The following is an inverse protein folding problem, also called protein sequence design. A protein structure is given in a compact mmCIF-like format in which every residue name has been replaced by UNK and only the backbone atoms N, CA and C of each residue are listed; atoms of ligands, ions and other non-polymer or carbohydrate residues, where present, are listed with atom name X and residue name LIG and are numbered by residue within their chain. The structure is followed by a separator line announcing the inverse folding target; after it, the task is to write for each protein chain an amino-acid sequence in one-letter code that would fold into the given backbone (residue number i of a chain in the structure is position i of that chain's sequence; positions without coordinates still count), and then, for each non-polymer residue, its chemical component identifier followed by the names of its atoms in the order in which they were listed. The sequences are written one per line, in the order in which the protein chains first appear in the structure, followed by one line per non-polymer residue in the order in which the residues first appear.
data_IF_770784102597
#
_entry.id   IF_770784102597
#
_cell.length_a   1.000
_cell.length_b   1.000
_cell.length_c   1.000
_cell.angle_alpha   90.00
_cell.angle_beta   90.00
_cell.angle_gamma   90.00
#
_symmetry.space_group_name_H-M   'P 1'
#
loop_
_entity.id
_entity.type
_entity.pdbx_description
1 polymer ?
#
# COMPACT_ATOMS: atom_id res chain seq x y z
N UNK A 1 10.02 -11.65 -20.03
CA UNK A 1 10.27 -12.54 -19.01
C UNK A 1 8.88 -12.33 -18.33
N UNK A 2 8.07 -12.95 -18.49
CA UNK A 2 6.60 -13.30 -17.69
C UNK A 2 7.24 -13.33 -15.68
N UNK A 3 6.56 -12.39 -15.06
CA UNK A 3 6.66 -11.93 -13.51
C UNK A 3 6.68 -13.71 -12.97
N UNK A 4 7.81 -14.31 -12.14
CA UNK A 4 7.28 -16.03 -11.86
C UNK A 4 6.09 -15.02 -10.77
N UNK A 5 5.10 -16.84 -10.43
CA UNK A 5 4.31 -16.59 -9.30
C UNK A 5 4.50 -16.41 -8.26
N UNK A 6 3.99 -16.02 -7.70
CA UNK A 6 4.30 -15.91 -5.56
C UNK A 6 4.80 -17.45 -5.67
N UNK A 7 5.83 -17.49 -5.31
CA UNK A 7 6.84 -18.50 -4.67
C UNK A 7 6.40 -18.93 -3.28
N UNK A 8 7.21 -20.14 -2.88
CA UNK A 8 6.68 -21.06 -1.16
C UNK A 8 7.28 -19.76 -0.08
N UNK A 9 8.51 -19.34 -0.49
CA UNK A 9 8.63 -18.27 0.63
C UNK A 9 8.05 -17.13 0.89
N UNK A 10 7.82 -16.55 -0.32
CA UNK A 10 7.20 -15.02 -0.52
C UNK A 10 5.50 -15.56 0.24
N UNK A 11 5.15 -16.98 0.22
CA UNK A 11 3.69 -16.88 0.39
C UNK A 11 3.32 -17.45 1.75
N UNK A 12 4.70 -18.16 2.19
CA UNK A 12 4.87 -18.47 4.32
C UNK A 12 5.18 -16.92 4.67
N UNK A 13 6.07 -16.20 4.27
CA UNK A 13 6.07 -14.72 4.39
C UNK A 13 4.94 -13.74 4.57
N UNK A 14 3.94 -13.96 3.64
CA UNK A 14 3.24 -12.77 3.63
C UNK A 14 1.74 -13.18 4.16
N UNK A 15 1.98 -14.74 4.20
CA UNK A 15 0.88 -15.40 5.70
C UNK A 15 1.55 -15.06 7.04
N UNK A 16 2.42 -14.91 7.52
CA UNK A 16 2.97 -15.04 8.73
C UNK A 16 3.12 -13.46 9.08
N UNK A 17 3.32 -12.72 8.28
CA UNK A 17 2.86 -10.84 9.02
C UNK A 17 2.18 -10.29 7.98
N UNK A 18 1.53 -10.41 6.83
CA UNK A 18 0.39 -9.73 6.09
C UNK A 18 0.73 -8.68 5.12
N UNK A 19 1.80 -8.49 4.73
CA UNK A 19 2.61 -7.54 3.84
C UNK A 19 3.42 -8.13 3.05
N UNK A 20 4.05 -7.70 1.99
CA UNK A 20 5.17 -8.69 1.27
C UNK A 20 5.66 -7.13 0.59
N UNK A 21 7.10 -6.94 -0.26
CA UNK A 21 7.46 -6.23 -0.86
C UNK A 21 8.06 -6.74 -2.09
N UNK A 22 7.78 -6.16 -3.23
CA UNK A 22 8.25 -6.78 -4.50
C UNK A 22 9.04 -5.58 -5.11
N UNK A 23 10.74 -5.85 -5.23
CA UNK A 23 11.56 -5.04 -5.96
C UNK A 23 11.39 -4.51 -7.69
N UNK A 24 11.70 -3.71 -7.90
CA UNK A 24 11.52 -3.84 -9.25
C UNK A 24 10.15 -3.52 -9.76
N UNK A 25 9.21 -3.59 -9.70
CA UNK A 25 7.31 -3.46 -9.54
C UNK A 25 7.45 -2.89 -10.92
N UNK A 26 7.94 -1.48 -10.60
CA UNK A 26 8.16 -0.26 -11.50
C UNK A 26 9.44 -0.30 -11.97
N UNK A 27 9.51 -0.21 -13.25
CA UNK A 27 11.29 0.19 -14.13
C UNK A 27 11.19 1.36 -13.66
N UNK A 28 12.65 2.07 -14.27
CA UNK A 28 12.95 2.91 -14.53
C UNK A 28 12.49 4.12 -15.08
N UNK A 29 11.72 3.51 -16.13
CA UNK A 29 11.06 4.66 -16.95
C UNK A 29 9.65 5.14 -16.81
N UNK A 30 8.82 3.95 -16.00
CA UNK A 30 7.31 4.22 -15.18
C UNK A 30 7.71 4.76 -14.24
N UNK A 31 8.59 4.64 -13.50
CA UNK A 31 8.85 5.61 -12.18
C UNK A 31 8.98 7.09 -12.54
N UNK A 32 9.62 7.39 -13.87
CA UNK A 32 9.95 8.61 -14.48
C UNK A 32 8.58 9.20 -15.39
N UNK A 33 7.86 8.30 -15.57
CA UNK A 33 6.92 8.60 -16.24
C UNK A 33 5.69 9.25 -15.60
N UNK A 34 5.55 8.17 -14.64
CA UNK A 34 4.47 8.76 -13.58
C UNK A 34 4.92 9.82 -12.74
N UNK A 35 6.16 10.46 -12.34
CA UNK A 35 7.11 11.15 -11.52
C UNK A 35 6.22 12.84 -12.23
N UNK A 36 6.69 12.62 -13.73
CA UNK A 36 6.22 13.65 -14.99
C UNK A 36 5.17 14.47 -14.44
N UNK A 37 4.03 13.45 -14.31
CA UNK A 37 2.88 13.45 -14.42
C UNK A 37 2.24 13.88 -12.98
N UNK A 38 3.15 13.54 -12.08
CA UNK A 38 2.60 13.66 -10.57
C UNK A 38 3.32 15.41 -10.42
N UNK A 39 4.79 15.82 -10.75
CA UNK A 39 4.89 17.29 -10.98
C UNK A 39 3.93 18.23 -11.19
N UNK A 40 3.42 17.92 -12.77
CA UNK A 40 2.47 18.85 -13.29
C UNK A 40 1.09 19.07 -12.06
N UNK A 41 0.56 17.77 -11.15
CA UNK A 41 -0.26 17.77 -10.39
C UNK A 41 0.30 18.76 -9.66
N UNK A 42 1.33 18.53 -9.35
CA UNK A 42 1.58 19.18 -8.21
C UNK A 42 1.62 21.23 -8.36
N UNK A 43 2.04 20.97 -9.25
CA UNK A 43 2.11 22.61 -9.95
C UNK A 43 0.31 23.33 -10.52
N UNK A 44 -0.30 22.12 -10.66
CA UNK A 44 -2.35 22.56 -10.90
C UNK A 44 -2.32 22.67 -9.20
N UNK A 45 -2.30 21.47 -8.42
CA UNK A 45 -3.34 21.64 -7.54
C UNK A 45 -2.87 21.51 -5.64
N UNK A 46 -1.37 22.08 -5.86
CA UNK A 46 -1.14 21.84 -4.75
C UNK A 46 -0.80 23.78 -4.06
N UNK A 47 -1.49 24.22 -3.07
CA UNK A 47 -0.98 25.36 -2.32
C UNK A 47 0.65 25.54 -2.02
N UNK A 48 1.46 26.71 -2.10
CA UNK A 48 2.11 27.01 -2.15
C UNK A 48 2.03 26.90 -0.67
N UNK A 49 3.90 26.02 0.41
CA UNK A 49 4.10 25.70 1.29
C UNK A 49 2.97 24.48 1.71
N UNK A 50 2.29 23.93 1.06
CA UNK A 50 1.82 23.13 1.65
C UNK A 50 2.50 21.82 1.46
N UNK A 51 2.99 20.94 2.41
CA UNK A 51 3.55 20.14 3.20
C UNK A 51 3.17 18.13 2.92
N UNK A 52 1.78 18.53 2.75
CA UNK A 52 1.08 17.71 2.09
C UNK A 52 0.44 17.08 1.49
N UNK A 53 -0.21 16.05 0.50
CA UNK A 53 -1.20 16.36 -0.60
C UNK A 53 -2.14 15.08 -0.65
N UNK A 54 -3.23 14.52 -0.71
CA UNK A 54 -4.24 13.17 -1.67
C UNK A 54 -4.70 13.95 -2.69
N UNK A 55 -4.78 12.88 -3.35
CA UNK A 55 -5.23 13.07 -4.83
C UNK A 55 -6.10 11.64 -5.20
N UNK A 56 -7.46 12.08 -5.62
CA UNK A 56 -8.54 10.46 -5.83
C UNK A 56 -8.73 11.08 -7.12
N UNK A 57 -9.10 9.38 -7.75
CA UNK A 57 -8.94 9.09 -9.35
C UNK A 57 -7.95 9.64 -10.26
N UNK A 58 -6.94 9.11 -9.79
CA UNK A 58 -5.56 8.80 -10.58
C UNK A 58 -5.66 8.22 -12.23
N UNK A 59 -6.67 7.16 -12.25
CA UNK A 59 -7.50 7.20 -13.63
C UNK A 59 -7.17 7.87 -14.71
N UNK A 60 -7.37 9.50 -14.37
CA UNK A 60 -8.18 10.42 -15.31
C UNK A 60 -6.18 10.99 -15.92
N UNK A 61 -5.29 10.63 -15.11
CA UNK A 61 -3.92 11.24 -14.49
C UNK A 61 -2.86 10.29 -16.27
N UNK A 62 -3.91 9.42 -16.62
CA UNK A 62 -3.45 9.05 -17.83
C UNK A 62 -3.41 8.02 -18.20
N UNK A 63 -2.83 7.11 -19.38
CA UNK A 63 -2.18 5.66 -19.62
C UNK A 63 -1.21 4.94 -18.33
N UNK A 64 0.08 6.12 -18.32
CA UNK A 64 0.70 5.07 -17.17
C UNK A 64 0.25 5.12 -16.09
N UNK A 65 -0.79 5.77 -15.37
CA UNK A 65 -1.73 5.42 -14.14
C UNK A 65 -2.30 3.74 -14.29
N UNK A 66 -3.50 3.71 -15.62
CA UNK A 66 -4.05 2.81 -15.89
C UNK A 66 -3.41 1.76 -15.99
N UNK A 67 -2.49 1.57 -16.65
CA UNK A 67 -1.75 0.14 -16.69
C UNK A 67 -1.15 -0.07 -15.51
N UNK A 68 -1.42 0.36 -13.78
CA UNK A 68 -0.73 0.25 -12.63
C UNK A 68 -1.83 -1.10 -12.33
N UNK A 69 -3.25 -1.01 -13.27
CA UNK A 69 -4.23 -1.59 -12.16
C UNK A 69 -3.67 -3.73 -12.75
N UNK A 70 -3.27 -3.69 -14.38
CA UNK A 70 -2.57 -5.08 -14.90
C UNK A 70 -1.16 -4.85 -14.69
N UNK A 71 -0.46 -4.07 -13.97
CA UNK A 71 0.54 -4.39 -13.62
C UNK A 71 1.41 -5.83 -14.31
N UNK A 72 1.85 -6.51 -14.80
CA UNK A 72 2.16 -7.76 -15.01
C UNK A 72 3.55 -8.27 -14.17
N UNK A 73 4.55 -7.33 -13.42
CA UNK A 73 5.00 -8.20 -12.08
C UNK A 73 3.68 -7.96 -10.85
N UNK A 74 2.91 -7.40 -10.86
CA UNK A 74 2.23 -6.97 -9.69
C UNK A 74 0.55 -8.30 -9.56
N UNK A 75 0.40 -8.83 -11.20
CA UNK A 75 -1.19 -9.12 -11.06
C UNK A 75 -1.20 -10.84 -10.41
N UNK A 76 -0.03 -11.12 -10.86
CA UNK A 76 0.37 -12.77 -10.43
C UNK A 76 0.25 -13.05 -8.49
N UNK A 77 0.50 -11.58 -8.10
CA UNK A 77 0.75 -11.97 -6.45
C UNK A 77 -1.26 -11.53 -6.20
N UNK A 78 -1.62 -10.52 -6.67
CA UNK A 78 -3.25 -10.30 -6.54
C UNK A 78 -3.65 -11.63 -6.60
N UNK A 79 -3.54 -12.19 -7.91
CA UNK A 79 -4.36 -13.62 -8.11
C UNK A 79 -4.39 -14.43 -6.89
N UNK A 80 -2.97 -14.69 -6.69
CA UNK A 80 -2.96 -15.32 -5.27
C UNK A 80 -3.45 -15.28 -3.99
N UNK A 81 -3.58 -14.06 -3.93
CA UNK A 81 -4.32 -13.35 -2.99
C UNK A 81 -5.38 -13.18 -2.98
N UNK A 82 -5.96 -12.72 -3.80
CA UNK A 82 -7.54 -12.17 -4.55
C UNK A 82 -8.20 -13.87 -5.32
N UNK A 83 -7.55 -13.99 -5.47
CA UNK A 83 -8.51 -15.04 -6.74
C UNK A 83 -8.71 -14.49 -8.40
N UNK A 84 -8.42 -15.39 -9.06
CA UNK A 84 -8.07 -14.99 -10.43
C UNK A 84 -9.12 -14.07 -11.24
N UNK A 85 -9.90 -13.88 -10.31
CA UNK A 85 -11.17 -12.37 -10.65
C UNK A 85 -10.39 -11.70 -9.46
N UNK A 86 -10.27 -10.81 -9.91
CA UNK A 86 -10.30 -9.16 -8.70
C UNK A 86 -10.24 -8.26 -9.05
N UNK A 87 -10.60 -6.92 -8.77
CA UNK A 87 -11.05 -5.72 -9.24
C UNK A 87 -10.35 -4.67 -8.40
N UNK A 88 -9.75 -3.79 -9.18
CA UNK A 88 -9.86 -2.40 -8.66
C UNK A 88 -11.09 -1.94 -7.44
N UNK A 89 -10.93 -1.47 -6.38
CA UNK A 89 -11.80 -1.18 -5.81
C UNK A 89 -11.84 0.78 -5.89
N UNK A 90 -10.86 1.15 -5.32
CA UNK A 90 -10.27 2.77 -5.68
C UNK A 90 -8.65 3.04 -5.50
N UNK A 91 -8.74 4.18 -6.03
CA UNK A 91 -6.95 4.45 -6.00
C UNK A 91 -6.85 6.00 -5.79
N UNK A 92 -5.71 6.10 -4.71
CA UNK A 92 -5.45 7.40 -4.54
C UNK A 92 -3.73 7.57 -4.28
N UNK A 93 -3.35 8.83 -4.36
CA UNK A 93 -1.91 9.42 -3.95
C UNK A 93 -1.69 10.22 -3.18
N UNK A 94 -0.56 9.54 -2.39
CA UNK A 94 -0.18 10.77 -1.01
C UNK A 94 1.00 11.09 -1.64
N UNK A 95 1.00 12.15 -1.09
CA UNK A 95 2.63 13.45 -0.89
C UNK A 95 2.73 13.86 0.45
N UNK A 96 3.95 13.91 0.86
CA UNK A 96 4.46 14.03 2.05
C UNK A 96 5.89 14.98 1.65
N UNK A 97 6.25 15.89 2.27
CA UNK A 97 7.42 16.69 2.30
C UNK A 97 7.98 16.63 3.44
N UNK A 98 7.36 16.61 4.52
CA UNK A 98 7.80 16.76 5.91
C UNK A 98 6.85 16.48 6.82
N UNK A 99 7.49 15.87 8.00
CA UNK A 99 6.11 15.74 9.42
C UNK A 99 5.05 14.22 8.65
N UNK A 100 3.46 14.51 9.36
CA UNK A 100 2.73 13.55 9.32
C UNK A 100 2.09 13.71 7.59
N UNK A 101 1.60 12.58 7.33
CA UNK A 101 0.59 12.26 6.25
C UNK A 101 -0.96 13.21 6.10
N UNK A 102 -1.57 12.88 4.99
CA UNK A 102 -2.57 12.88 4.93
C UNK A 102 -3.74 13.07 5.83
N UNK A 103 -3.42 12.11 6.38
CA UNK A 103 -4.51 11.57 7.71
C UNK A 103 -3.74 11.33 8.99
N UNK A 104 -2.58 12.11 8.79
CA UNK A 104 -2.37 11.53 10.48
C UNK A 104 -1.36 10.09 10.21
N UNK A 105 -1.00 9.97 11.13
CA UNK A 105 0.17 9.19 11.68
C UNK A 105 -0.43 7.62 12.83
N UNK A 106 -2.02 7.81 12.96
CA UNK A 106 -2.78 6.81 13.41
C UNK A 106 -3.01 5.48 13.07
N UNK A 107 -2.37 4.55 13.78
CA UNK A 107 -2.62 3.13 12.77
C UNK A 107 -4.65 3.11 13.01
N UNK A 108 -4.43 1.82 11.62
CA UNK A 108 -5.68 1.21 11.19
C UNK A 108 -5.91 0.22 11.03
N UNK A 109 -7.03 -0.58 10.43
CA UNK A 109 -6.93 -1.88 10.04
C UNK A 109 -6.73 -2.47 11.20
N UNK A 110 -6.39 -4.26 10.90
CA UNK A 110 -6.57 -4.84 12.21
C UNK A 110 -7.33 -6.20 11.45
N UNK A 111 -6.82 -7.82 12.22
CA UNK A 111 -8.08 -8.48 12.33
C UNK A 111 -9.10 -8.48 12.81
N UNK A 112 -9.41 -7.59 13.89
CA UNK A 112 -10.43 -7.33 14.93
C UNK A 112 -10.96 -6.05 15.16
N UNK A 113 -11.53 -5.51 15.50
CA UNK A 113 -13.31 -6.40 14.72
C UNK A 113 -13.30 -6.78 13.56
N UNK A 114 -13.39 -7.80 13.16
CA UNK A 114 -14.03 -8.47 11.76
C UNK A 114 -14.60 -7.48 10.86
N UNK A 115 -13.97 -7.51 9.94
CA UNK A 115 -14.41 -6.56 8.96
C UNK A 115 -14.75 -7.22 7.73
N UNK A 116 -16.04 -7.96 7.16
CA UNK A 116 -16.28 -8.26 5.78
C UNK A 116 -15.59 -8.22 4.63
N UNK A 117 -15.44 -7.03 4.46
CA UNK A 117 -14.57 -6.15 3.54
C UNK A 117 -13.10 -5.88 3.81
N UNK A 118 -12.51 -6.22 4.90
CA UNK A 118 -11.14 -6.41 4.82
C UNK A 118 -10.50 -7.46 5.72
N UNK A 119 -10.95 -8.66 5.64
CA UNK A 119 -10.59 -9.66 6.34
C UNK A 119 -9.04 -10.31 5.54
N UNK A 120 -8.51 -11.33 6.56
CA UNK A 120 -8.00 -12.26 5.99
C UNK A 120 -7.91 -14.15 6.47
N UNK A 121 -7.74 -14.72 5.54
CA UNK A 121 -7.99 -16.24 6.44
C UNK A 121 -7.09 -17.22 5.45
N UNK A 122 -6.47 -18.17 5.84
CA UNK A 122 -5.83 -19.37 5.06
C UNK A 122 -6.29 -20.86 5.40
N UNK A 123 -7.07 -21.13 3.79
CA UNK A 123 -7.98 -22.17 4.84
C UNK A 123 -7.61 -22.90 3.31
N UNK A 124 -7.40 -24.50 3.42
CA UNK A 124 -7.47 -25.61 2.24
C UNK A 124 -6.53 -25.59 1.35
N UNK A 125 -5.44 -24.53 1.74
CA UNK A 125 -4.14 -23.98 1.39
C UNK A 125 -4.23 -23.32 0.35
N UNK A 126 -5.42 -22.60 0.71
CA UNK A 126 -5.09 -20.82 -0.68
C UNK A 126 -5.43 -19.61 0.51
N UNK A 127 -5.09 -18.38 0.03
CA UNK A 127 -5.24 -17.64 0.76
C UNK A 127 -6.72 -16.66 0.52
N UNK A 128 -7.57 -16.43 1.29
CA UNK A 128 -8.95 -15.40 1.12
C UNK A 128 -8.45 -14.28 1.79
N UNK A 129 -8.27 -13.00 1.09
CA UNK A 129 -7.81 -11.62 1.71
C UNK A 129 -9.19 -10.65 1.17
N UNK A 130 -9.80 -9.64 2.18
CA UNK A 130 -10.68 -8.67 1.05
C UNK A 130 -9.49 -7.60 0.79
N UNK A 131 -10.03 -6.27 0.50
CA UNK A 131 -9.66 -5.36 0.34
C UNK A 131 -8.09 -5.31 0.55
N UNK A 132 -7.29 -5.39 -0.77
CA UNK A 132 -5.59 -5.64 -0.68
C UNK A 132 -5.16 -4.50 -1.29
N UNK A 133 -3.80 -3.96 -0.85
CA UNK A 133 -3.24 -2.53 -0.84
C UNK A 133 -2.40 -2.99 -2.36
N UNK A 134 -1.77 -2.18 -3.03
CA UNK A 134 -0.77 -2.27 -3.76
C UNK A 134 -0.05 -0.95 -3.47
N UNK A 135 0.73 -0.55 -2.59
CA UNK A 135 1.70 1.16 -2.30
C UNK A 135 3.06 1.31 -3.27
N UNK A 136 2.79 1.79 -4.14
CA UNK A 136 4.04 1.91 -5.14
C UNK A 136 4.69 2.93 -4.88
N UNK A 137 6.15 2.89 -4.06
CA UNK A 137 7.05 4.17 -4.09
C UNK A 137 7.19 4.79 -5.38
N UNK A 138 7.10 5.98 -5.40
CA UNK A 138 7.62 6.83 -6.66
C UNK A 138 9.00 7.36 -6.26
N UNK A 139 9.76 7.54 -5.46
CA UNK A 139 10.85 7.81 -4.64
C UNK A 139 11.28 6.90 -3.74
N UNK A 140 13.02 6.92 -3.66
CA UNK A 140 13.36 5.93 -2.66
C UNK A 140 12.88 6.39 -1.54
N UNK A 141 13.25 5.23 -0.50
CA UNK A 141 12.13 5.36 1.14
C UNK A 141 13.06 4.73 1.90
N UNK A 142 13.87 5.41 2.50
CA UNK A 142 15.10 4.41 3.03
C UNK A 142 15.12 4.55 4.76
N UNK A 143 16.02 3.60 5.26
CA UNK A 143 16.07 3.23 6.62
C UNK A 143 16.18 4.41 7.28
N UNK A 144 14.84 5.22 8.43
CA UNK A 144 14.97 6.34 9.10
C UNK A 144 14.34 7.61 8.47
N UNK A 145 13.45 7.28 7.20
CA UNK A 145 12.58 8.60 6.25
C UNK A 145 11.79 8.22 7.34
N UNK A 146 11.21 7.18 7.42
CA UNK A 146 9.42 7.13 7.81
C UNK A 146 8.38 6.51 6.61
N UNK A 147 7.23 6.82 6.41
CA UNK A 147 6.41 6.26 5.24
C UNK A 147 5.46 5.30 5.50
N UNK A 148 5.74 3.92 5.47
CA UNK A 148 4.37 3.02 5.44
C UNK A 148 5.20 1.99 6.18
N UNK A 149 3.95 1.96 7.87
CA UNK A 149 4.82 1.76 8.50
C UNK A 149 2.75 0.30 8.96
N UNK A 150 3.82 -0.43 9.56
CA UNK A 150 2.53 -1.89 9.98
C UNK A 150 2.92 -2.57 11.41
N UNK A 151 2.03 -3.44 11.95
CA UNK A 151 2.16 -4.09 12.87
C UNK A 151 1.93 -5.85 11.95
N UNK A 152 3.37 -6.18 12.37
CA UNK A 152 3.30 -7.57 11.40
C UNK A 152 2.77 -8.89 12.18
N UNK A 153 1.90 -9.63 11.29
CA UNK A 153 0.50 -10.22 12.10
C UNK A 153 -0.38 -10.08 12.56
N UNK A 154 -0.26 -8.93 12.55
CA UNK A 154 -2.17 -8.55 13.11
C UNK A 154 -3.07 -8.65 12.51
N UNK A 155 -2.95 -8.91 11.33
CA UNK A 155 -4.58 -9.09 10.06
C UNK A 155 -5.04 -10.93 10.63
N UNK A 156 -3.94 -11.53 11.46
CA UNK A 156 -4.37 -12.74 12.15
C UNK A 156 -4.87 -12.13 13.93
N UNK A 157 -4.99 -11.18 14.57
CA UNK A 157 -5.19 -11.06 15.51
C UNK A 157 -6.44 -10.77 15.80
N UNK A 158 -6.97 -11.92 17.09
CA UNK A 158 -8.16 -11.96 17.48
C UNK A 158 -8.78 -11.04 18.66
N UNK A 159 -7.73 -10.29 18.73
CA UNK A 159 -7.92 -9.15 20.13
C UNK A 159 -7.92 -7.72 19.27
N UNK A 160 -8.68 -6.74 20.00
CA UNK A 160 -8.27 -5.26 19.43
C UNK A 160 -6.92 -4.82 19.48
N UNK A 161 -6.83 -4.08 18.69
CA UNK A 161 -5.18 -3.05 19.07
C UNK A 161 -5.46 -2.13 19.50
N UNK A 162 -4.96 -2.10 20.75
CA UNK A 162 -4.78 -1.35 22.02
C UNK A 162 -4.59 0.39 21.48
N UNK A 163 -5.41 1.36 22.21
CA UNK A 163 -5.72 2.30 21.52
C UNK A 163 -4.25 3.19 21.65
N UNK A 164 -3.61 2.77 22.84
CA UNK A 164 -2.93 3.39 23.65
C UNK A 164 -1.44 3.49 22.52
N UNK A 165 -1.47 2.33 21.64
CA UNK A 165 -0.07 2.02 20.61
C UNK A 165 -0.76 2.80 19.49
N UNK A 166 -1.86 2.88 18.46
CA UNK A 166 -2.02 3.76 17.88
C UNK A 166 -0.98 4.84 16.85
N UNK A 167 -0.68 5.36 17.86
CA UNK A 167 0.01 6.75 17.20
C UNK A 167 1.18 6.00 17.04
N UNK A 168 1.17 6.08 15.76
CA UNK A 168 3.51 5.59 15.25
C UNK A 168 3.89 6.46 14.85
N UNK A 169 3.95 7.65 15.49
CA UNK A 169 4.98 8.72 15.63
C UNK A 169 6.44 8.34 16.58
N UNK A 170 5.37 7.28 17.54
CA UNK A 170 6.48 6.25 18.57
C UNK A 170 6.76 5.17 17.79
N UNK A 171 7.45 4.84 17.50
CA UNK A 171 7.37 3.12 17.20
C UNK A 171 7.63 2.15 18.24
N UNK A 172 6.98 1.32 18.58
CA UNK A 172 7.41 0.21 19.30
C UNK A 172 7.98 -0.48 19.01
N UNK A 173 9.09 -1.95 19.56
CA UNK A 173 9.93 -2.88 19.11
C UNK A 173 9.50 -3.72 18.32
N UNK A 174 8.01 -3.98 18.19
CA UNK A 174 7.28 -5.13 17.25
C UNK A 174 6.58 -4.09 16.53
N UNK A 175 6.59 -2.80 15.87
CA UNK A 175 6.29 -2.33 14.52
C UNK A 175 7.64 -2.47 13.85
N UNK A 176 6.66 -2.27 12.42
CA UNK A 176 8.31 -1.91 11.34
C UNK A 176 7.73 -1.13 10.36
N UNK A 177 8.82 -0.51 10.32
CA UNK A 177 8.79 0.24 8.75
C UNK A 177 9.32 0.16 7.76
N UNK A 178 8.76 -0.20 6.40
CA UNK A 178 8.84 -0.63 5.36
C UNK A 178 9.45 0.02 4.41
N UNK A 179 10.46 -0.06 4.02
CA UNK A 179 11.44 0.70 3.14
C UNK A 179 12.05 0.30 1.53
N UNK A 180 11.98 0.83 0.78
CA UNK A 180 12.16 0.42 -0.73
C UNK A 180 12.50 1.68 -1.45
N UNK A 181 13.44 0.77 -2.63
CA UNK A 181 14.06 1.79 -3.77
C UNK A 181 12.50 2.45 -4.56
N UNK A 182 12.63 3.84 -5.16
CA UNK A 182 11.57 3.59 -6.11
C UNK A 182 11.51 2.64 -7.01
N UNK A 183 10.32 2.74 -7.53
CA UNK A 183 9.82 1.30 -8.11
C UNK A 183 9.22 -0.09 -7.33
N UNK A 184 9.52 0.04 -5.99
CA UNK A 184 9.32 -0.77 -4.98
C UNK A 184 7.95 -0.74 -5.18
N UNK A 185 6.79 -1.87 -5.09
CA UNK A 185 5.57 -2.15 -4.61
C UNK A 185 5.28 -2.43 -2.65
N UNK A 186 4.56 -2.31 -2.06
CA UNK A 186 4.45 -3.12 -1.25
C UNK A 186 2.78 -3.45 -1.11
N UNK A 187 2.72 -4.78 -0.98
CA UNK A 187 1.94 -5.12 -1.01
C UNK A 187 0.83 -5.78 0.17
N UNK A 188 -0.07 -5.57 0.82
CA UNK A 188 -0.60 -5.68 2.40
C UNK A 188 -2.06 -5.77 2.50
N UNK A 189 -2.34 -6.77 3.11
CA UNK A 189 -3.92 -6.93 3.00
C UNK A 189 -4.16 -6.19 4.36
N UNK A 190 -5.58 -5.13 3.93
CA UNK A 190 -6.47 -4.24 4.93
C UNK A 190 -6.36 -5.00 6.29
N UNK A 191 -6.51 -5.74 6.78
CA UNK A 191 -6.71 -7.00 7.68
C UNK A 191 -5.98 -6.61 8.66
N UNK A 192 -3.74 -5.77 8.29
CA UNK A 192 -3.57 -6.08 8.82
C UNK A 192 -3.12 -4.81 9.54
N UNK A 193 -2.93 -4.23 10.75
CA UNK A 193 -2.54 -2.82 11.39
C UNK A 193 -1.66 -2.33 10.91
N UNK A 194 -1.61 -0.90 10.41
CA UNK A 194 -1.03 -0.21 9.40
C UNK A 194 -1.31 1.40 9.87
N UNK A 195 -0.28 1.73 8.86
CA UNK A 195 -0.17 3.64 8.80
C UNK A 195 0.98 3.83 8.21
N UNK A 196 1.02 5.50 8.58
CA UNK A 196 2.23 5.81 7.99
C UNK A 196 3.24 6.95 9.07
N UNK A 197 4.23 6.63 9.36
CA UNK A 197 5.17 7.11 10.02
C UNK A 197 5.61 8.62 9.54
N UNK A 198 5.84 9.44 10.65
CA UNK A 198 5.93 11.15 10.10
C UNK A 198 7.35 10.38 9.42
N UNK A 199 7.02 11.39 8.34
CA UNK A 199 8.40 11.55 7.01
C UNK A 199 9.23 12.76 7.37
N UNK A 200 10.56 11.93 7.95
CA UNK A 200 12.42 12.88 7.93
C UNK A 200 12.43 12.73 6.90
N UNK A 201 12.80 11.89 5.56
CA UNK A 201 13.50 11.87 4.23
C UNK A 201 14.08 12.87 3.46
N UNK A 202 14.82 13.02 2.89
CA UNK A 202 15.22 14.08 2.08
C UNK A 202 13.97 14.15 0.84
N UNK A 203 13.63 15.42 0.80
CA UNK A 203 12.62 15.56 -0.21
C UNK A 203 11.13 15.08 0.34
N UNK A 204 10.81 14.56 -1.30
CA UNK A 204 9.01 14.54 -0.94
C UNK A 204 8.88 13.18 -1.23
N UNK A 205 7.94 12.24 0.22
CA UNK A 205 7.66 10.99 0.16
C UNK A 205 6.14 11.13 -1.33
N UNK A 206 6.50 10.28 -2.10
CA UNK A 206 5.35 10.05 -3.49
C UNK A 206 5.02 8.54 -3.42
N UNK A 207 3.52 8.80 -3.09
CA UNK A 207 3.33 7.10 -2.91
C UNK A 207 2.06 6.99 -3.45
N UNK A 208 1.68 5.70 -4.68
CA UNK A 208 0.64 5.48 -5.34
C UNK A 208 -0.25 4.32 -4.38
N UNK A 209 -1.09 4.91 -4.18
CA UNK A 209 -1.92 3.35 -3.79
C UNK A 209 -2.79 2.85 -4.32
N UNK A 210 -3.15 1.54 -5.07
CA UNK A 210 -4.37 1.03 -5.55
C UNK A 210 -4.82 -0.06 -4.98
N UNK A 211 -5.90 -0.22 -4.49
CA UNK A 211 -6.68 -0.62 -3.65
C UNK A 211 -7.37 -2.28 -4.45
N UNK A 212 -7.07 -3.28 -4.05
CA UNK A 212 -8.26 -4.19 -5.21
C UNK A 212 -9.06 -5.29 -4.00
N UNK A 213 -9.98 -5.80 -4.43
CA UNK A 213 -11.05 -6.73 -3.70
C UNK A 213 -11.37 -7.85 -4.76
N UNK A 214 -11.64 -8.92 -3.66
CA UNK A 214 -12.03 -10.21 -4.93
C UNK A 214 -12.86 -9.70 -5.73
N UNK A 215 -13.05 -10.10 -6.78
CA UNK A 215 -14.33 -9.82 -7.46
C UNK A 215 -15.84 -9.87 -6.82
N UNK A 216 -16.24 -10.22 -6.14
CA UNK A 216 -17.63 -10.42 -5.84
C UNK A 216 -17.80 -9.62 -4.63
N UNK A 217 -16.54 -8.53 -3.97
CA UNK A 217 -16.89 -7.45 -2.98
C UNK A 217 -16.44 -6.36 -3.24
N UNK A 218 -17.21 -5.01 -2.33
CA UNK A 218 -16.80 -3.73 -2.54
C UNK A 218 -16.79 -2.91 -1.23
N UNK A 219 -15.60 -2.48 -1.29
CA UNK A 219 -15.60 -1.79 -0.27
C UNK A 219 -16.19 -0.17 -0.32
N UNK A 220 -15.53 0.68 -1.88
CA UNK A 220 -16.27 1.55 -2.22
C UNK A 220 -17.55 1.21 -2.85
N UNK A 221 -18.52 2.42 -2.56
CA UNK A 221 -19.78 2.49 -3.52
C UNK A 221 -19.36 3.28 -4.77
N UNK A 222 -18.48 3.52 -5.41
CA UNK A 222 -17.78 4.26 -6.40
C UNK A 222 -16.87 3.79 -7.08
N UNK A 223 -16.60 3.86 -8.43
CA UNK A 223 -15.70 3.85 -9.17
C UNK A 223 -14.94 4.94 -9.72
#
# INVERSE_FOLDING_TARGET
MGAEQMNEQEKYLFDLQGFMTVPHALSGEQVAALNRIWDQKIAQDMETGATTQRWVGLLDWGQPFRELIDNPTISPYLAELLGERFRLDHDYADLIRSGKGPIGTRLHGGGFPYDPAQYYHFKGGKFYNGLTVVAYNLRDVNPGDGGFGCVPGSHKSNFQFPNEWRELEHMQPFMRAVTGPAGTAIIFTEALTHGTLPWAGAGERRTLFFKFSPFPISWSARY
#
